data_IF_036675580703
#
_entry.id   IF_036675580703
#
_cell.length_a   1.000
_cell.length_b   1.000
_cell.length_c   1.000
_cell.angle_alpha   90.00
_cell.angle_beta   90.00
_cell.angle_gamma   90.00
#
_symmetry.space_group_name_H-M   'P 1'
#
loop_
_entity.id
_entity.type
_entity.pdbx_description
1 polymer ?
#
# COMPACT_ATOMS: atom_id res chain seq x y z
N UNK A 1 -4.31 3.05 -6.66
CA UNK A 1 -5.35 2.44 -7.12
C UNK A 1 -6.28 3.30 -6.61
N UNK A 2 -7.37 4.32 -7.26
CA UNK A 2 -8.22 5.09 -6.94
C UNK A 2 -10.06 4.56 -7.33
N UNK A 3 -10.73 4.69 -6.56
CA UNK A 3 -12.38 4.85 -6.94
C UNK A 3 -12.86 3.20 -7.37
N UNK A 4 -12.25 2.03 -7.14
CA UNK A 4 -12.18 0.99 -7.35
C UNK A 4 -12.44 0.11 -6.90
N UNK A 5 -13.27 -1.25 -7.02
CA UNK A 5 -13.86 -2.39 -6.52
C UNK A 5 -13.55 -3.68 -6.87
N UNK A 6 -13.19 -4.66 -5.83
CA UNK A 6 -12.51 -6.39 -6.37
C UNK A 6 -11.14 -6.51 -6.80
N UNK A 7 -10.56 -5.11 -6.39
CA UNK A 7 -9.30 -5.08 -6.75
C UNK A 7 -8.19 -6.77 -5.79
N UNK A 8 -7.55 -7.04 -6.82
CA UNK A 8 -6.30 -8.24 -5.91
C UNK A 8 -4.76 -7.57 -6.24
N UNK A 9 -4.28 -7.63 -5.87
CA UNK A 9 -2.51 -6.98 -5.97
C UNK A 9 -2.05 -7.94 -5.14
N UNK A 10 -1.53 -8.79 -5.79
CA UNK A 10 -0.40 -9.77 -4.97
C UNK A 10 0.64 -9.85 -5.39
N UNK A 11 1.69 -10.71 -4.20
CA UNK A 11 2.98 -10.94 -5.26
C UNK A 11 3.71 -10.09 -6.13
N UNK A 12 3.83 -8.57 -5.16
CA UNK A 12 4.13 -7.75 -5.86
C UNK A 12 5.31 -7.32 -5.04
N UNK A 13 6.47 -6.65 -5.83
CA UNK A 13 7.60 -6.33 -5.13
C UNK A 13 7.78 -4.41 -5.72
N UNK A 14 6.92 -3.66 -5.02
CA UNK A 14 7.05 -2.28 -5.35
C UNK A 14 8.76 -1.64 -4.21
N UNK A 15 9.43 -0.91 -4.98
CA UNK A 15 11.00 -0.64 -4.11
C UNK A 15 11.03 1.07 -4.61
N UNK A 16 12.00 1.49 -3.67
CA UNK A 16 12.33 3.19 -4.37
C UNK A 16 11.47 4.27 -4.61
N UNK A 17 10.43 4.16 -4.00
CA UNK A 17 8.84 5.31 -3.95
C UNK A 17 9.43 6.52 -3.08
N UNK A 18 9.01 7.64 -3.56
CA UNK A 18 9.42 8.88 -3.26
C UNK A 18 8.75 8.91 -1.73
N UNK A 19 7.37 8.86 -1.82
CA UNK A 19 6.27 9.26 -0.85
C UNK A 19 5.48 8.42 -0.14
N UNK A 20 4.97 7.30 -1.10
CA UNK A 20 4.12 6.78 -1.11
C UNK A 20 4.38 5.32 -1.95
N UNK A 21 4.25 4.14 -1.44
CA UNK A 21 4.36 3.01 -2.21
C UNK A 21 3.49 2.38 -3.20
N UNK A 22 1.84 2.00 -2.01
CA UNK A 22 0.79 1.91 -2.76
C UNK A 22 -0.18 2.78 -1.94
N UNK A 23 -0.60 3.40 -2.67
CA UNK A 23 -2.40 4.18 -2.10
C UNK A 23 -3.29 3.37 -2.29
N UNK A 24 -4.44 3.85 -1.81
CA UNK A 24 -5.95 3.24 -1.68
C UNK A 24 -6.33 3.96 -1.58
N UNK A 25 -6.94 4.58 -2.41
CA UNK A 25 -7.98 5.96 -2.19
C UNK A 25 -9.73 5.44 -3.10
N UNK A 26 -10.42 5.44 -1.88
CA UNK A 26 -11.96 5.21 -2.18
C UNK A 26 -11.55 3.87 -2.66
N UNK A 27 -11.10 2.60 -2.10
CA UNK A 27 -10.90 1.32 -2.51
C UNK A 27 -11.90 0.40 -1.88
N UNK A 28 -12.74 -0.54 -2.13
CA UNK A 28 -13.01 -1.30 -1.56
C UNK A 28 -13.27 -2.60 -2.29
N UNK A 29 -13.95 -3.63 -0.96
CA UNK A 29 -13.40 -5.27 -1.16
C UNK A 29 -12.86 -5.48 -2.24
N UNK A 30 -11.96 -5.63 -1.58
CA UNK A 30 -10.43 -5.93 -2.43
C UNK A 30 -9.18 -6.49 -1.80
N UNK A 31 -8.24 -7.01 -2.09
CA UNK A 31 -7.24 -7.79 -1.63
C UNK A 31 -5.71 -6.96 -1.37
N UNK A 32 -5.15 -6.74 -0.95
CA UNK A 32 -3.74 -6.56 -1.38
C UNK A 32 -3.10 -7.32 0.15
N UNK A 33 -2.12 -8.23 -0.40
CA UNK A 33 -1.08 -9.55 0.14
C UNK A 33 -0.32 -9.91 -0.45
N UNK A 34 0.87 -10.23 0.01
CA UNK A 34 1.95 -11.34 -0.57
C UNK A 34 3.13 -10.18 -0.84
N UNK A 35 3.26 -9.32 -0.65
CA UNK A 35 3.72 -8.07 -1.28
C UNK A 35 4.78 -7.21 -0.37
N UNK A 36 6.33 -6.98 -0.66
CA UNK A 36 7.16 -6.22 -0.60
C UNK A 36 6.68 -4.80 -1.01
N UNK A 37 7.02 -3.76 -0.33
CA UNK A 37 6.69 -2.71 -0.59
C UNK A 37 7.58 -1.67 0.30
N UNK A 38 8.98 -1.26 0.17
CA UNK A 38 9.67 -0.36 0.91
C UNK A 38 10.22 0.37 0.02
N UNK A 39 11.11 1.42 0.44
CA UNK A 39 11.84 2.53 -0.25
C UNK A 39 13.14 2.71 1.07
N UNK A 40 14.50 2.59 0.20
CA UNK A 40 15.36 2.83 0.58
C UNK A 40 16.39 3.70 0.02
N UNK A 41 15.48 4.64 -0.85
CA UNK A 41 15.90 6.10 -0.63
C UNK A 41 16.43 6.91 0.06
N UNK A 42 17.45 8.04 0.03
CA UNK A 42 17.89 8.90 0.97
C UNK A 42 16.33 9.83 0.97
N UNK A 43 16.34 10.53 2.35
CA UNK A 43 14.57 10.79 2.86
C UNK A 43 13.70 10.18 2.85
N UNK A 44 13.56 8.84 3.20
CA UNK A 44 12.55 7.77 3.02
C UNK A 44 11.89 8.16 4.65
N UNK A 45 12.40 9.00 5.44
CA UNK A 45 11.67 8.85 6.83
C UNK A 45 10.51 9.48 7.10
N UNK A 46 9.55 9.91 6.31
CA UNK A 46 8.42 10.29 5.89
C UNK A 46 7.35 9.55 4.51
N UNK A 47 8.09 8.45 4.32
CA UNK A 47 7.22 8.05 3.66
C UNK A 47 6.44 6.64 3.96
N UNK A 48 5.44 6.36 3.02
CA UNK A 48 4.73 5.46 3.33
C UNK A 48 4.91 4.60 2.64
N UNK A 49 4.84 2.67 3.17
CA UNK A 49 4.68 1.68 2.41
C UNK A 49 3.40 1.69 1.84
N UNK A 50 2.26 2.27 2.63
CA UNK A 50 0.86 1.93 2.11
C UNK A 50 0.43 3.07 3.00
N UNK A 51 -1.04 3.76 2.23
CA UNK A 51 -1.75 4.84 2.18
C UNK A 51 -3.24 4.25 1.95
N UNK A 52 -4.40 4.34 2.94
CA UNK A 52 -5.55 4.05 2.31
C UNK A 52 -6.22 5.69 2.88
N UNK A 53 -6.95 5.62 2.11
CA UNK A 53 -7.71 7.39 2.48
C UNK A 53 -9.34 6.77 1.55
N UNK A 54 -10.29 6.74 2.88
CA UNK A 54 -11.46 6.16 2.30
C UNK A 54 -11.52 5.04 1.90
N UNK A 55 -12.79 4.54 1.58
CA UNK A 55 -13.12 3.47 0.98
C UNK A 55 -13.34 1.92 2.19
N UNK A 56 -13.64 0.72 2.12
CA UNK A 56 -13.92 0.09 3.09
C UNK A 56 -13.78 -1.50 3.24
N UNK A 57 -13.47 -2.46 3.65
CA UNK A 57 -14.08 -3.94 3.66
C UNK A 57 -12.83 -4.23 2.37
N UNK A 58 -11.47 -3.42 2.69
CA UNK A 58 -10.30 -4.18 2.13
C UNK A 58 -9.40 -5.00 2.95
N UNK A 59 -8.80 -6.09 2.80
CA UNK A 59 -8.27 -7.05 2.98
C UNK A 59 -6.41 -6.89 2.71
N UNK A 60 -5.77 -6.29 3.71
CA UNK A 60 -4.21 -5.89 3.80
C UNK A 60 -3.41 -6.66 4.60
N UNK A 61 -2.57 -7.91 4.19
CA UNK A 61 -2.26 -9.09 5.16
C UNK A 61 -1.53 -9.98 4.31
N UNK A 62 -0.96 -10.04 5.23
CA UNK A 62 0.52 -10.77 4.96
C UNK A 62 2.05 -10.25 3.95
N UNK A 63 2.13 -8.97 3.98
CA UNK A 63 2.67 -7.77 3.37
C UNK A 63 3.84 -7.86 4.28
N UNK A 64 4.95 -7.38 3.11
CA UNK A 64 5.81 -6.81 4.41
C UNK A 64 6.39 -5.23 3.78
N UNK A 65 6.31 -4.46 4.95
CA UNK A 65 6.74 -3.10 4.84
C UNK A 65 7.45 -2.95 5.33
N UNK A 66 8.26 -1.60 4.58
CA UNK A 66 9.67 -0.97 5.16
C UNK A 66 9.73 0.45 5.40
N UNK A 67 8.83 0.91 5.39
CA UNK A 67 8.11 2.07 5.79
C UNK A 67 6.81 2.14 6.49
N UNK A 68 6.39 3.39 6.75
CA UNK A 68 5.46 3.71 7.98
C UNK A 68 4.05 3.06 7.10
N UNK A 69 3.11 2.55 7.77
CA UNK A 69 1.52 2.27 7.46
C UNK A 69 1.02 3.35 7.97
N UNK A 70 -0.07 3.86 7.15
CA UNK A 70 -1.74 4.56 7.43
C UNK A 70 -2.51 4.48 6.59
N UNK A 71 -3.11 3.35 7.57
CA UNK A 71 -4.81 2.66 7.46
C UNK A 71 -5.71 3.12 8.36
N UNK A 72 -6.64 3.86 7.55
CA UNK A 72 -7.84 4.66 8.07
C UNK A 72 -9.06 3.67 8.06
#
# INVERSE_FOLDING_TARGET
IRDSRRMNVTNCTILDYSTIGLLLKNVSDSRVSDCLIRSDLPESENTHSIKVSGGKDNQIVDNVFGNQRQLE
#
